data_IF_411658693905
#
_entry.id   IF_411658693905
#
_cell.length_a   1.000
_cell.length_b   1.000
_cell.length_c   1.000
_cell.angle_alpha   90.00
_cell.angle_beta   90.00
_cell.angle_gamma   90.00
#
_symmetry.space_group_name_H-M   'P 1'
#
loop_
_entity.id
_entity.type
_entity.pdbx_description
1 polymer ?
#
# COMPACT_ATOMS: atom_id res chain seq x y z
N UNK A 1 -16.78 -22.93 -8.87
CA UNK A 1 -16.33 -21.07 -9.68
C UNK A 1 -17.33 -20.24 -8.42
N UNK A 2 -17.04 -18.70 -8.03
CA UNK A 2 -17.57 -17.99 -7.58
C UNK A 2 -17.14 -16.80 -8.33
N UNK A 3 -18.27 -15.67 -8.48
CA UNK A 3 -18.62 -14.14 -8.93
C UNK A 3 -19.35 -13.38 -7.92
N UNK A 4 -17.99 -12.74 -7.19
CA UNK A 4 -18.42 -11.56 -6.54
C UNK A 4 -18.59 -10.52 -7.08
N UNK A 5 -20.31 -10.17 -6.68
CA UNK A 5 -20.72 -8.74 -7.91
C UNK A 5 -20.18 -7.23 -7.02
N UNK A 6 -20.44 -6.46 -7.86
CA UNK A 6 -19.37 -5.21 -7.42
C UNK A 6 -20.59 -4.76 -6.43
N UNK A 7 -21.07 -5.29 -5.36
CA UNK A 7 -21.76 -4.84 -4.04
C UNK A 7 -20.56 -4.98 -2.74
N UNK A 8 -19.07 -5.36 -3.08
CA UNK A 8 -18.32 -5.04 -1.60
C UNK A 8 -18.31 -3.32 -1.43
N UNK A 9 -18.52 -3.22 -0.08
CA UNK A 9 -18.43 -2.21 0.06
C UNK A 9 -16.98 -1.79 0.63
N UNK A 10 -16.22 -0.16 0.11
CA UNK A 10 -15.29 0.44 0.31
C UNK A 10 -15.35 0.46 1.72
N UNK A 11 -13.56 0.27 2.34
CA UNK A 11 -13.43 0.39 3.87
C UNK A 11 -12.65 1.38 3.71
N UNK A 12 -12.59 2.23 5.04
CA UNK A 12 -11.72 3.38 5.32
C UNK A 12 -10.44 2.47 5.42
N UNK A 13 -9.11 2.84 5.39
CA UNK A 13 -7.81 2.76 6.16
C UNK A 13 -7.77 3.33 7.81
N UNK A 14 -7.78 1.93 8.47
CA UNK A 14 -7.61 2.94 9.71
C UNK A 14 -6.40 3.81 10.35
N UNK A 15 -6.98 4.82 11.26
CA UNK A 15 -5.51 5.68 11.14
C UNK A 15 -4.18 5.36 12.20
N UNK A 16 -4.52 3.99 12.58
CA UNK A 16 -3.04 3.44 13.34
C UNK A 16 -2.53 2.56 11.90
N UNK A 17 -2.51 2.86 10.70
CA UNK A 17 -1.90 2.19 9.59
C UNK A 17 -1.57 2.91 8.95
N UNK A 18 -2.42 4.18 8.71
CA UNK A 18 -2.26 5.15 7.30
C UNK A 18 -2.32 6.86 8.41
N UNK A 19 -1.48 7.75 7.63
CA UNK A 19 -1.79 9.00 7.77
C UNK A 19 -2.39 9.80 6.40
N UNK A 20 -3.64 10.35 6.78
CA UNK A 20 -3.88 11.21 5.74
C UNK A 20 -5.61 9.68 5.27
N UNK A 21 -6.74 10.49 3.99
CA UNK A 21 -7.58 9.57 3.75
C UNK A 21 -6.94 8.57 2.77
N UNK A 22 -7.57 7.14 3.45
CA UNK A 22 -6.82 6.60 2.15
C UNK A 22 -8.23 4.96 2.70
N UNK A 23 -8.56 4.62 1.37
CA UNK A 23 -9.82 3.96 1.29
C UNK A 23 -9.28 2.58 0.24
N UNK A 24 -10.18 1.58 0.58
CA UNK A 24 -9.29 0.07 0.33
C UNK A 24 -10.75 -0.66 -0.24
N UNK A 25 -10.39 -1.27 -1.18
CA UNK A 25 -11.53 -2.30 -1.83
C UNK A 25 -10.67 -3.44 -2.06
N UNK A 26 -12.04 -4.40 -1.81
CA UNK A 26 -11.03 -6.06 -1.49
C UNK A 26 -11.10 -6.49 -3.43
N UNK A 27 -9.91 -6.83 -2.93
CA UNK A 27 -9.93 -7.53 -4.83
C UNK A 27 -9.78 -9.68 -4.00
N UNK A 28 -9.14 -9.76 -3.46
CA UNK A 28 -9.07 -11.04 -3.08
C UNK A 28 -8.68 -11.15 -1.59
N UNK A 29 -9.07 -12.37 -0.96
CA UNK A 29 -9.17 -12.43 0.51
C UNK A 29 -8.32 -14.02 0.65
N UNK A 30 -7.85 -14.01 2.25
CA UNK A 30 -7.60 -15.84 1.87
C UNK A 30 -8.85 -16.09 2.23
N UNK A 31 -8.39 -17.55 1.97
CA UNK A 31 -9.63 -18.51 2.30
C UNK A 31 -9.35 -20.03 2.11
N UNK A 32 -10.35 -20.90 2.37
CA UNK A 32 -9.66 -22.25 2.33
C UNK A 32 -8.91 -22.96 1.18
N UNK A 33 -7.56 -23.03 1.24
CA UNK A 33 -6.51 -23.58 0.59
C UNK A 33 -5.95 -22.25 -0.33
N UNK A 34 -6.02 -21.21 -0.10
CA UNK A 34 -5.43 -20.03 -0.33
C UNK A 34 -5.15 -18.76 0.70
N UNK A 35 -3.78 -18.51 0.58
CA UNK A 35 -2.98 -17.27 1.72
C UNK A 35 -3.15 -16.02 0.67
N UNK A 36 -3.27 -15.70 -0.20
CA UNK A 36 -3.31 -14.72 -1.09
C UNK A 36 -4.62 -13.64 -0.11
N UNK A 37 -4.05 -12.07 -0.26
CA UNK A 37 -4.96 -10.79 -0.27
C UNK A 37 -4.12 -10.03 -0.88
N UNK A 38 -5.03 -9.43 -1.59
CA UNK A 38 -5.21 -8.43 -2.65
C UNK A 38 -6.07 -7.09 -2.61
N UNK A 39 -5.97 -5.65 -2.27
CA UNK A 39 -6.41 -5.10 -1.78
C UNK A 39 -6.37 -3.71 -3.37
N UNK A 40 -7.44 -3.15 -3.83
CA UNK A 40 -7.03 -1.94 -4.73
C UNK A 40 -7.18 -1.07 -3.52
N UNK A 41 -6.05 -0.23 -2.99
CA UNK A 41 -5.63 0.93 -2.73
C UNK A 41 -5.80 2.36 -2.87
N UNK A 42 -6.02 3.75 -1.95
CA UNK A 42 -6.49 4.69 -2.38
C UNK A 42 -5.94 5.72 -1.84
N UNK A 43 -5.21 6.10 -2.33
CA UNK A 43 -4.69 7.59 -1.45
C UNK A 43 -4.93 9.02 -2.33
N UNK A 44 -5.17 10.03 -1.07
CA UNK A 44 -6.09 11.10 -1.41
C UNK A 44 -4.05 11.87 -1.17
N UNK A 45 -4.09 12.54 -1.94
CA UNK A 45 -2.91 13.68 -1.63
C UNK A 45 -2.30 14.16 -0.30
N UNK A 46 -1.03 13.42 -0.32
CA UNK A 46 0.04 13.49 0.74
C UNK A 46 -0.40 11.96 1.88
N UNK A 47 -1.36 11.52 1.48
CA UNK A 47 -1.82 10.07 2.27
C UNK A 47 -0.73 8.99 2.32
N UNK A 48 -0.20 8.42 2.89
CA UNK A 48 0.72 7.35 3.10
C UNK A 48 0.45 6.21 4.21
N UNK A 49 1.00 5.48 4.12
CA UNK A 49 1.22 4.03 4.86
C UNK A 49 2.30 4.16 6.26
N UNK A 50 1.50 3.76 7.15
CA UNK A 50 2.99 3.45 8.08
C UNK A 50 4.21 2.96 7.96
N UNK A 51 5.18 3.09 8.74
CA UNK A 51 6.41 2.50 7.88
C UNK A 51 6.13 0.58 8.86
N UNK A 52 5.97 -0.38 7.79
CA UNK A 52 5.46 -1.95 7.88
C UNK A 52 6.16 -2.67 7.21
N UNK A 53 6.06 -4.60 7.76
CA UNK A 53 6.96 -5.14 6.84
C UNK A 53 5.63 -6.51 6.31
N UNK A 54 6.09 -7.11 5.53
CA UNK A 54 5.29 -8.67 5.13
C UNK A 54 5.94 -9.71 5.17
N UNK A 55 5.39 -10.63 5.93
CA UNK A 55 6.45 -11.93 5.85
C UNK A 55 6.71 -12.40 4.94
N UNK A 56 6.10 -12.54 3.44
CA UNK A 56 6.01 -12.72 2.41
C UNK A 56 6.53 -11.91 1.37
N UNK A 57 6.96 -10.62 2.07
CA UNK A 57 7.12 -9.72 0.69
C UNK A 57 5.47 -8.76 0.41
N UNK A 58 5.67 -7.81 -0.50
CA UNK A 58 4.64 -7.09 -0.57
C UNK A 58 4.55 -6.66 -2.38
N UNK A 59 3.93 -6.93 -3.59
CA UNK A 59 4.07 -6.78 -4.50
C UNK A 59 2.49 -5.67 -4.82
N UNK A 60 3.20 -4.31 -5.23
CA UNK A 60 2.69 -3.62 -5.24
C UNK A 60 2.07 -2.95 -7.02
N UNK A 61 1.24 -2.90 -7.66
CA UNK A 61 0.69 -2.13 -8.98
C UNK A 61 0.05 -1.26 -8.95
N UNK A 62 1.04 0.24 -9.95
CA UNK A 62 0.13 1.57 -9.45
C UNK A 62 -1.14 1.31 -10.62
N UNK A 63 -2.37 2.00 -10.36
CA UNK A 63 -3.05 1.86 -11.95
C UNK A 63 -3.43 3.70 -12.33
N UNK A 64 -3.50 4.73 -10.88
CA UNK A 64 -3.92 6.05 -11.35
C UNK A 64 -2.89 6.73 -10.49
N UNK A 65 -2.33 7.85 -11.01
CA UNK A 65 -1.89 8.96 -10.13
C UNK A 65 -0.70 8.70 -10.18
N UNK A 66 -0.23 9.15 -8.78
CA UNK A 66 1.67 9.26 -8.89
C UNK A 66 1.60 9.29 -7.14
N UNK A 67 2.26 8.25 -6.78
CA UNK A 67 2.81 7.85 -5.39
C UNK A 67 4.39 7.86 -5.24
N UNK A 68 4.23 7.69 -4.30
CA UNK A 68 6.16 7.82 -3.63
C UNK A 68 6.13 6.37 -2.87
N UNK A 69 7.58 5.66 -2.40
CA UNK A 69 7.37 4.41 -1.84
C UNK A 69 9.24 4.75 -1.61
N UNK A 70 9.53 4.47 -0.40
CA UNK A 70 10.72 4.09 0.34
C UNK A 70 10.93 2.84 0.98
N UNK A 71 12.14 2.30 0.84
CA UNK A 71 12.35 1.16 2.06
C UNK A 71 13.31 2.19 3.12
N UNK A 72 13.58 1.40 4.28
CA UNK A 72 14.15 1.72 5.14
C UNK A 72 15.60 1.70 4.91
N UNK A 73 16.23 3.31 5.10
CA UNK A 73 17.66 3.79 4.52
C UNK A 73 18.12 3.57 3.56
N UNK A 74 16.99 3.84 2.29
CA UNK A 74 17.09 4.20 0.94
C UNK A 74 16.34 5.12 0.48
N UNK A 75 16.36 5.70 -0.43
CA UNK A 75 16.12 6.92 -1.54
C UNK A 75 14.25 6.79 -1.86
N UNK A 76 13.42 8.19 -1.37
CA UNK A 76 12.26 7.74 -1.54
C UNK A 76 12.00 7.92 -3.10
N UNK A 77 11.63 7.05 -3.74
CA UNK A 77 11.22 6.77 -5.23
C UNK A 77 9.99 7.27 -5.84
N UNK A 78 9.74 7.89 -6.90
CA UNK A 78 8.62 8.32 -7.39
C UNK A 78 7.68 7.23 -8.04
N UNK A 79 6.49 6.21 -8.20
CA UNK A 79 6.28 6.02 -9.16
C UNK A 79 4.75 6.00 -9.54
N UNK A 80 4.91 5.25 -10.52
CA UNK A 80 3.71 5.68 -11.89
C UNK A 80 2.56 4.82 -12.40
N UNK A 81 1.52 5.08 -12.79
CA UNK A 81 1.26 3.94 -13.53
C UNK A 81 1.35 2.56 -14.67
N UNK A 82 1.25 1.27 -13.99
CA UNK A 82 2.11 0.43 -15.02
C UNK A 82 3.06 0.15 -14.07
N UNK A 83 4.07 0.80 -13.19
CA UNK A 83 5.19 0.91 -12.08
C UNK A 83 4.55 -0.30 -11.53
N UNK A 84 5.40 -1.46 -11.02
CA UNK A 84 5.08 -2.63 -10.13
C UNK A 84 6.46 -2.51 -8.72
N UNK A 85 6.53 -2.64 -8.01
CA UNK A 85 7.17 -2.51 -7.11
C UNK A 85 7.08 -3.85 -6.13
N UNK A 86 8.10 -4.41 -5.68
CA UNK A 86 8.28 -5.65 -4.82
C UNK A 86 9.46 -5.26 -3.98
N UNK A 87 8.54 -5.43 -2.91
CA UNK A 87 9.06 -5.29 -1.11
C UNK A 87 9.48 -6.77 -0.68
N UNK A 88 10.62 -6.91 -0.42
CA UNK A 88 11.41 -8.28 0.22
C UNK A 88 10.76 -8.59 1.52
N UNK A 89 10.50 -9.95 1.72
CA UNK A 89 9.70 -10.44 3.15
C UNK A 89 10.93 -9.74 4.07
N UNK A 90 10.20 -8.97 5.47
CA UNK A 90 11.14 -8.42 6.29
C UNK A 90 11.45 -6.84 5.93
N UNK A 91 11.23 -6.62 4.53
CA UNK A 91 11.65 -5.13 4.40
C UNK A 91 10.77 -4.32 5.02
N UNK A 92 11.26 -3.41 5.63
CA UNK A 92 10.29 -2.64 6.13
C UNK A 92 10.71 -1.00 5.49
N UNK A 93 9.49 -0.75 5.00
CA UNK A 93 8.65 0.18 3.94
C UNK A 93 7.42 0.81 3.82
N UNK A 94 7.45 2.29 3.66
CA UNK A 94 5.92 2.70 3.30
C UNK A 94 6.04 2.85 1.47
N UNK A 95 4.54 3.42 1.24
CA UNK A 95 4.38 3.59 0.28
C UNK A 95 2.90 4.56 0.57
N UNK A 96 2.58 5.46 -0.81
CA UNK A 96 1.53 6.49 -0.66
C UNK A 96 2.04 7.31 -2.16
N UNK A 97 0.88 8.27 -1.71
CA UNK A 97 0.64 9.18 -2.80
C UNK A 97 1.74 10.67 -2.66
N UNK A 98 1.57 11.31 -4.08
CA UNK A 98 2.56 12.32 -4.24
C UNK A 98 1.80 13.33 -3.41
N UNK A 99 2.46 14.81 -2.57
CA UNK A 99 1.59 15.39 -1.96
C UNK A 99 0.51 16.32 -2.84
N UNK A 100 0.56 16.29 -4.21
CA UNK A 100 -0.27 16.94 -4.92
C UNK A 100 -1.39 16.32 -5.72
N UNK A 101 -0.96 14.91 -5.55
CA UNK A 101 -2.06 14.21 -6.42
C UNK A 101 -2.19 12.52 -5.33
N UNK A 102 -3.61 12.24 -5.94
CA UNK A 102 -3.52 11.05 -5.39
C UNK A 102 -3.13 9.89 -6.44
N UNK A 103 -3.18 8.72 -5.61
CA UNK A 103 -2.47 7.60 -6.44
C UNK A 103 -3.43 6.30 -5.96
N UNK A 104 -3.42 5.29 -6.70
CA UNK A 104 -3.95 3.84 -6.40
C UNK A 104 -3.37 2.83 -7.14
N UNK A 105 -3.12 2.31 -5.90
CA UNK A 105 -2.58 0.75 -6.55
C UNK A 105 -3.16 -0.71 -6.32
N UNK A 106 -2.78 -1.66 -6.82
CA UNK A 106 -2.91 -2.95 -6.27
C UNK A 106 -2.18 -3.51 -5.30
N UNK A 107 -2.61 -4.14 -4.15
CA UNK A 107 -1.83 -4.50 -3.58
C UNK A 107 -1.54 -6.12 -2.83
N UNK A 108 -0.69 -7.06 -3.01
CA UNK A 108 -1.00 -8.14 -3.09
C UNK A 108 0.31 -8.50 -2.02
N UNK A 109 0.06 -9.35 -1.52
CA UNK A 109 0.67 -10.40 -0.31
C UNK A 109 0.27 -11.60 0.01
N UNK A 110 1.22 -12.20 0.51
CA UNK A 110 0.61 -13.59 0.93
C UNK A 110 0.42 -13.21 2.48
N UNK A 111 -0.33 -13.82 3.38
CA UNK A 111 -0.41 -14.14 4.71
C UNK A 111 0.33 -15.39 5.41
N UNK A 112 0.87 -14.78 6.38
CA UNK A 112 1.78 -16.32 6.90
C UNK A 112 0.70 -16.99 7.26
N UNK A 113 1.34 -18.37 8.55
CA UNK A 113 0.73 -19.24 8.68
C UNK A 113 -0.38 -19.06 9.74
N UNK A 114 -0.59 -18.00 10.67
CA UNK A 114 -1.04 -17.59 11.35
C UNK A 114 -2.23 -16.51 11.16
N UNK A 115 -1.98 -16.25 9.25
CA UNK A 115 -3.22 -15.59 8.42
C UNK A 115 -2.85 -13.82 8.71
N UNK A 116 -1.70 -13.40 9.06
CA UNK A 116 -1.21 -12.02 9.46
C UNK A 116 -0.59 -11.76 7.97
N UNK A 117 -0.64 -10.16 7.36
CA UNK A 117 -0.45 -9.76 6.31
C UNK A 117 0.77 -8.73 6.25
N UNK A 118 0.90 -8.21 7.66
CA UNK A 118 1.88 -7.38 7.95
C UNK A 118 1.89 -6.75 9.58
N UNK A 119 3.25 -6.76 9.97
CA UNK A 119 3.49 -5.94 10.90
C UNK A 119 3.52 -4.67 10.92
N UNK A 120 3.05 -3.67 11.28
CA UNK A 120 2.50 -2.11 11.16
C UNK A 120 4.15 -1.98 11.97
N UNK A 121 4.55 -0.75 12.15
CA UNK A 121 5.17 0.07 12.81
C UNK A 121 4.72 1.82 12.63
N UNK A 122 5.67 2.45 13.19
CA UNK A 122 5.36 3.66 13.34
C UNK A 122 4.79 4.68 12.15
N UNK A 123 3.94 5.55 12.17
CA UNK A 123 3.85 6.36 11.22
C UNK A 123 4.92 7.14 10.60
N UNK A 124 4.74 7.06 9.00
CA UNK A 124 5.54 8.23 8.21
C UNK A 124 5.71 9.69 8.61
N UNK A 125 6.55 10.30 9.57
CA UNK A 125 6.60 11.50 9.75
C UNK A 125 6.25 12.52 8.79
N UNK A 126 5.69 13.84 8.91
CA UNK A 126 5.66 14.54 7.78
C UNK A 126 7.08 15.20 7.51
N UNK A 127 8.17 15.41 8.50
CA UNK A 127 9.37 15.93 8.21
C UNK A 127 10.24 14.54 6.93
N UNK A 128 9.77 13.10 7.45
CA UNK A 128 10.16 12.12 6.59
C UNK A 128 9.78 12.05 5.26
N UNK A 129 8.57 12.33 5.07
CA UNK A 129 7.68 12.42 3.84
C UNK A 129 8.28 13.16 2.88
N UNK A 130 8.22 14.69 3.48
CA UNK A 130 8.32 16.11 3.04
C UNK A 130 10.38 16.04 2.29
N UNK A 131 11.32 14.67 2.68
CA UNK A 131 12.14 14.80 2.17
C UNK A 131 11.99 14.11 0.74
N UNK A 132 11.09 13.83 0.40
CA UNK A 132 10.34 13.08 -1.37
C UNK A 132 10.81 14.10 -2.07
N UNK A 133 11.55 13.46 -3.32
CA UNK A 133 11.35 15.06 -4.54
C UNK A 133 10.40 15.21 -5.13
N UNK A 134 10.63 16.13 -6.02
CA UNK A 134 9.22 16.94 -6.28
C UNK A 134 8.70 16.19 -7.13
N UNK A 135 7.14 16.90 -7.08
CA UNK A 135 6.61 15.94 -8.42
C UNK A 135 5.91 16.63 -9.09
N UNK A 136 6.74 16.56 -10.23
CA UNK A 136 5.72 17.52 -10.53
C UNK A 136 4.74 17.27 -11.88
N UNK A 137 3.53 18.04 -11.68
CA UNK A 137 1.98 17.94 -12.07
C UNK A 137 1.68 18.30 -13.71
#
# INVERSE_FOLDING_TARGET
MRITRNSIETNVGPAEWFTGGVFIDAVASPSDGSRLHASSVHFTPGARTAWHTHPNGQTIWVTEGIGLCQRRGGPIDVIQPGDRVFFEPGEEHWHGAAPNRFMTHVAIVEVDEEGNPATWGDHVSDEEYAAAPAVEG
#
